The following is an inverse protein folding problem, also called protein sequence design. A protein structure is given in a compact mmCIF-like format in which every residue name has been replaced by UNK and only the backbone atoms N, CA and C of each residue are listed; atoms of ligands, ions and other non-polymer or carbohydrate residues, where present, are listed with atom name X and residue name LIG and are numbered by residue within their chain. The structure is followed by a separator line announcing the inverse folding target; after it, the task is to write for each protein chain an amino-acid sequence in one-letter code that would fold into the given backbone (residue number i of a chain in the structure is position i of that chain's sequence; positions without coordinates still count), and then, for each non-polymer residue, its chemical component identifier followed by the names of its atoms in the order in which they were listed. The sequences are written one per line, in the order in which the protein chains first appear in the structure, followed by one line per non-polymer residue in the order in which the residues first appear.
data_IF_353946239850
#
_entry.id   IF_353946239850
#
_cell.length_a   1.000
_cell.length_b   1.000
_cell.length_c   1.000
_cell.angle_alpha   90.00
_cell.angle_beta   90.00
_cell.angle_gamma   90.00
#
_symmetry.space_group_name_H-M   'P 1'
#
loop_
_entity.id
_entity.type
_entity.pdbx_description
1 polymer ?
#
# COMPACT_ATOMS: atom_id res chain seq x y z
N UNK A 1 -5.65 2.07 7.74
CA UNK A 1 -4.36 2.08 6.92
C UNK A 1 -4.77 1.09 6.08
N UNK A 2 -5.48 0.72 5.11
CA UNK A 2 -5.54 -0.68 4.29
C UNK A 2 -4.18 -1.16 3.53
N UNK A 3 -2.92 -0.21 3.40
CA UNK A 3 -1.81 -0.44 3.03
C UNK A 3 -0.95 -1.59 3.90
N UNK A 4 -1.03 -0.77 5.08
CA UNK A 4 0.01 -1.44 6.27
C UNK A 4 -0.61 -2.50 6.52
N UNK A 5 -2.12 -2.67 6.58
CA UNK A 5 -2.24 -3.97 7.24
C UNK A 5 -2.11 -5.30 6.16
N UNK A 6 -2.04 -5.24 4.94
CA UNK A 6 -1.86 -5.63 3.80
C UNK A 6 -0.63 -5.99 3.77
N UNK A 7 0.67 -5.20 3.59
CA UNK A 7 2.12 -5.28 4.52
C UNK A 7 2.44 -6.09 5.42
N UNK A 8 1.64 -5.98 6.66
CA UNK A 8 1.67 -6.56 7.80
C UNK A 8 1.01 -8.65 7.68
N UNK A 9 -0.14 -8.57 7.11
CA UNK A 9 -0.72 -9.35 6.29
C UNK A 9 0.44 -10.65 5.69
N UNK A 10 0.92 -10.24 5.04
CA UNK A 10 2.31 -10.74 4.10
C UNK A 10 3.60 -11.25 4.44
N UNK A 11 4.11 -10.23 5.37
CA UNK A 11 5.20 -10.30 6.13
C UNK A 11 4.87 -11.79 7.49
N UNK A 12 3.19 -11.75 8.14
CA UNK A 12 3.03 -12.99 8.81
C UNK A 12 3.02 -14.14 8.41
N UNK A 13 2.06 -14.18 6.93
CA UNK A 13 2.18 -14.78 5.78
C UNK A 13 3.66 -15.80 5.65
N UNK A 14 4.35 -15.45 5.32
CA UNK A 14 6.03 -15.28 5.36
C UNK A 14 6.96 -15.40 6.30
N UNK A 15 6.35 -15.42 7.19
CA UNK A 15 7.14 -15.73 9.05
C UNK A 15 8.24 -14.90 9.28
N UNK A 16 8.26 -13.79 8.38
CA UNK A 16 9.66 -12.96 8.25
C UNK A 16 9.92 -12.22 9.70
N UNK A 17 11.17 -12.31 9.96
CA UNK A 17 11.34 -11.79 11.18
C UNK A 17 11.64 -10.36 10.82
N UNK A 18 11.39 -9.35 11.75
CA UNK A 18 11.27 -7.82 11.57
C UNK A 18 12.64 -7.47 11.22
N UNK A 19 13.90 -8.42 11.98
CA UNK A 19 15.39 -8.23 11.83
C UNK A 19 15.57 -8.41 10.49
N UNK A 20 16.11 -9.44 9.91
CA UNK A 20 15.83 -10.31 8.83
C UNK A 20 14.88 -8.59 7.80
N UNK A 21 14.28 -8.62 7.72
CA UNK A 21 12.99 -7.72 6.73
C UNK A 21 14.15 -6.34 6.77
N UNK A 22 15.21 -5.56 8.07
CA UNK A 22 15.31 -4.87 7.83
C UNK A 22 16.87 -4.67 7.38
N UNK A 23 17.50 -6.03 7.38
CA UNK A 23 18.66 -6.23 6.14
C UNK A 23 18.68 -6.07 5.54
N UNK A 24 17.36 -7.05 4.89
CA UNK A 24 17.19 -6.94 3.42
C UNK A 24 16.79 -5.63 2.62
N UNK A 25 16.15 -4.68 3.33
CA UNK A 25 15.67 -3.01 2.97
C UNK A 25 16.94 -2.35 3.07
N UNK A 26 17.73 -2.69 3.69
CA UNK A 26 19.01 -1.75 4.63
C UNK A 26 18.33 -0.57 5.34
N UNK A 27 17.99 -0.70 6.36
CA UNK A 27 17.29 0.34 7.58
C UNK A 27 18.01 -0.27 8.84
N UNK A 28 17.65 0.01 10.17
CA UNK A 28 17.44 -0.16 10.90
C UNK A 28 16.39 -1.02 11.91
N UNK A 29 16.30 -1.52 12.47
CA UNK A 29 15.49 -2.55 13.49
C UNK A 29 14.70 -1.69 13.98
N UNK A 30 14.90 -0.91 14.63
CA UNK A 30 13.64 0.10 14.70
C UNK A 30 12.90 0.80 14.35
N UNK A 31 13.30 1.30 13.11
CA UNK A 31 12.73 1.54 11.97
C UNK A 31 12.02 0.85 11.11
N UNK A 32 12.18 -0.47 10.99
CA UNK A 32 11.19 -1.42 10.53
C UNK A 32 9.92 -1.53 11.60
N UNK A 33 10.79 -1.71 12.54
CA UNK A 33 9.41 -2.07 13.89
C UNK A 33 8.77 -0.66 13.81
N UNK A 34 9.27 0.29 13.97
CA UNK A 34 8.18 1.83 14.22
C UNK A 34 7.25 1.44 12.79
N UNK A 35 7.33 1.55 11.53
CA UNK A 35 6.70 1.43 10.89
C UNK A 35 5.89 0.69 10.66
N UNK A 36 6.06 -0.80 11.11
CA UNK A 36 4.47 -1.63 11.25
C UNK A 36 4.30 -1.69 12.13
N UNK A 37 4.74 -1.03 12.87
CA UNK A 37 3.09 -0.66 14.16
C UNK A 37 2.29 0.61 14.09
N UNK A 38 2.70 1.04 12.71
CA UNK A 38 2.12 2.17 12.59
C UNK A 38 2.78 3.96 13.22
N UNK A 39 4.07 3.90 13.50
CA UNK A 39 4.19 4.74 14.00
C UNK A 39 4.92 5.84 13.18
N UNK A 40 6.09 5.88 12.87
CA UNK A 40 7.02 6.26 11.74
C UNK A 40 7.21 5.68 10.63
N UNK A 41 7.16 6.60 9.53
CA UNK A 41 6.62 6.24 7.92
C UNK A 41 8.51 5.87 7.66
N UNK A 42 8.91 5.22 6.92
CA UNK A 42 9.95 5.28 6.04
C UNK A 42 9.99 6.02 4.40
N UNK A 43 11.28 6.24 4.19
CA UNK A 43 11.40 6.78 3.17
C UNK A 43 10.93 6.05 1.31
N UNK A 44 10.43 6.61 0.73
CA UNK A 44 9.89 6.02 -0.67
C UNK A 44 10.86 4.90 -1.33
N UNK A 45 12.44 5.17 -1.06
CA UNK A 45 13.21 3.89 -1.85
C UNK A 45 13.22 2.34 -0.76
N UNK A 46 12.92 3.50 0.53
CA UNK A 46 13.50 1.67 1.41
C UNK A 46 11.81 1.02 1.77
N UNK A 47 10.68 1.81 1.41
CA UNK A 47 9.31 1.35 0.76
C UNK A 47 9.27 0.28 -0.32
N UNK A 48 9.99 0.92 -1.41
CA UNK A 48 10.03 -0.05 -2.85
C UNK A 48 10.34 -0.99 -2.79
N UNK A 49 11.84 -1.16 -1.81
CA UNK A 49 12.64 -2.68 -1.29
C UNK A 49 11.82 -3.31 -0.14
N UNK A 50 11.38 -3.08 0.23
CA UNK A 50 10.33 -3.71 1.13
C UNK A 50 8.87 -4.62 0.13
N UNK A 51 8.60 -3.41 -0.65
CA UNK A 51 7.59 -4.24 -1.46
C UNK A 51 8.12 -5.43 -2.28
N UNK A 52 9.00 -5.02 -3.00
CA UNK A 52 10.08 -6.00 -3.62
C UNK A 52 10.44 -7.41 -2.72
N UNK A 53 10.95 -6.95 -1.39
CA UNK A 53 11.05 -8.49 -0.99
C UNK A 53 9.96 -8.93 -0.11
N UNK A 54 8.65 -8.41 -0.04
CA UNK A 54 7.75 -9.30 -0.28
C UNK A 54 6.78 -9.24 -1.48
N UNK A 55 7.46 -9.47 -2.41
CA UNK A 55 6.81 -9.54 -3.87
C UNK A 55 5.59 -8.84 -4.14
N UNK A 56 4.87 -7.98 -3.25
CA UNK A 56 4.48 -7.35 -3.25
C UNK A 56 3.75 -6.68 -5.17
N UNK A 57 2.89 -6.88 -5.53
CA UNK A 57 2.98 -6.22 -6.62
C UNK A 57 2.02 -4.96 -6.90
N UNK A 58 2.31 -3.56 -6.88
CA UNK A 58 1.10 -2.56 -6.86
C UNK A 58 0.72 -2.94 -7.89
N UNK A 59 -0.22 -3.58 -8.16
CA UNK A 59 -1.36 -2.77 -8.81
C UNK A 59 -2.35 -2.03 -9.04
N UNK A 60 -1.70 -1.21 -10.39
CA UNK A 60 -3.02 -0.27 -10.48
C UNK A 60 -4.05 -1.34 -10.39
N UNK A 61 -5.28 -0.92 -9.67
CA UNK A 61 -6.79 -1.36 -9.79
C UNK A 61 -6.84 -0.86 -11.31
N UNK A 62 -7.29 -1.93 -12.27
CA UNK A 62 -7.91 -1.78 -13.66
C UNK A 62 -9.29 -1.15 -12.79
N UNK A 63 -9.32 0.11 -13.29
CA UNK A 63 -10.74 0.91 -13.49
C UNK A 63 -11.73 0.03 -14.59
N UNK A 64 -12.74 -0.61 -14.05
CA UNK A 64 -13.69 -0.93 -14.88
C UNK A 64 -14.66 -0.14 -15.89
N UNK A 65 -14.67 -0.54 -16.92
CA UNK A 65 -15.59 0.02 -17.80
C UNK A 65 -16.98 0.92 -17.06
N UNK A 66 -17.33 -0.26 -16.09
CA UNK A 66 -18.68 -0.01 -15.56
C UNK A 66 -18.04 0.87 -14.35
N UNK A 67 -17.52 0.74 -13.39
CA UNK A 67 -16.26 2.33 -12.53
C UNK A 67 -16.36 3.77 -13.29
N UNK A 68 -15.72 3.35 -14.60
CA UNK A 68 -16.04 4.77 -15.38
C UNK A 68 -17.50 5.16 -15.86
N UNK A 69 -18.42 4.65 -16.33
CA UNK A 69 -19.42 4.56 -16.64
C UNK A 69 -20.47 5.36 -15.42
N UNK A 70 -20.49 4.65 -14.55
CA UNK A 70 -21.00 5.32 -13.05
C UNK A 70 -20.06 6.81 -12.38
N UNK A 71 -19.19 6.70 -12.37
CA UNK A 71 -18.39 8.49 -12.67
C UNK A 71 -18.97 9.34 -13.48
N UNK A 72 -19.24 8.78 -14.71
CA UNK A 72 -20.21 10.10 -15.60
C UNK A 72 -20.58 10.41 -15.62
N UNK A 73 -22.28 9.00 -15.51
CA UNK A 73 -23.75 9.29 -14.80
C UNK A 73 -23.53 10.22 -13.74
N UNK A 74 -22.82 10.04 -12.82
CA UNK A 74 -23.07 10.71 -11.37
C UNK A 74 -22.54 12.41 -11.84
N UNK A 75 -21.53 12.24 -12.54
CA UNK A 75 -20.96 13.63 -12.94
C UNK A 75 -22.40 14.83 -13.14
N UNK A 76 -22.88 13.99 -14.69
CA UNK A 76 -24.06 14.03 -15.50
C UNK A 76 -25.36 14.60 -14.87
N UNK A 77 -25.70 14.02 -13.72
CA UNK A 77 -26.50 13.84 -12.54
C UNK A 77 -26.32 14.93 -11.87
N UNK A 78 -25.15 15.34 -11.02
CA UNK A 78 -24.35 16.43 -10.47
C UNK A 78 -24.81 17.59 -11.24
N UNK A 79 -24.08 17.81 -12.23
CA UNK A 79 -24.09 18.98 -13.65
C UNK A 79 -25.80 19.37 -13.99
N UNK A 80 -26.76 18.62 -14.16
CA UNK A 80 -27.93 18.92 -14.20
C UNK A 80 -28.97 19.39 -12.94
N UNK A 81 -28.12 19.10 -11.72
CA UNK A 81 -29.07 19.70 -10.63
C UNK A 81 -28.49 21.18 -9.89
N UNK A 82 -27.35 21.78 -11.02
CA UNK A 82 -26.80 22.98 -10.79
C UNK A 82 -27.10 24.18 -11.62
N UNK A 83 -28.04 23.62 -12.47
CA UNK A 83 -28.75 24.63 -13.35
C UNK A 83 -30.30 24.47 -12.86
#
# INVERSE_FOLDING_TARGET
MQFLAAINAEIERRKLKQVELAQMIGIRNSEICSFISGGRTISSDKLIRLLEVLEIKLMKKEETIEDVIVRIKYTDLVQRKTH
#
